data_IF_183685274429
#
_entry.id   IF_183685274429
#
_cell.length_a   1.000
_cell.length_b   1.000
_cell.length_c   1.000
_cell.angle_alpha   90.00
_cell.angle_beta   90.00
_cell.angle_gamma   90.00
#
_symmetry.space_group_name_H-M   'P 1'
#
loop_
_entity.id
_entity.type
_entity.pdbx_description
1 polymer ?
#
# COMPACT_ATOMS: atom_id res chain seq x y z
N UNK A 1 5.99 3.25 -20.86
CA UNK A 1 6.91 2.67 -19.77
C UNK A 1 7.50 1.09 -20.21
N UNK A 2 8.91 0.50 -20.37
CA UNK A 2 9.60 -0.33 -20.15
C UNK A 2 8.70 -1.51 -19.67
N UNK A 3 8.33 -2.60 -20.60
CA UNK A 3 7.76 -3.84 -20.08
C UNK A 3 8.49 -4.10 -18.82
N UNK A 4 9.68 -4.01 -18.54
CA UNK A 4 10.47 -4.52 -17.40
C UNK A 4 10.10 -3.70 -15.88
N UNK A 5 10.12 -2.41 -16.21
CA UNK A 5 9.35 -1.30 -15.59
C UNK A 5 7.88 -1.41 -14.93
N UNK A 6 7.25 -2.21 -15.59
CA UNK A 6 5.62 -2.44 -15.81
C UNK A 6 5.64 -3.92 -14.44
N UNK A 7 6.59 -4.82 -15.37
CA UNK A 7 6.32 -5.67 -14.80
C UNK A 7 7.15 -5.86 -13.00
N UNK A 8 7.49 -4.97 -12.53
CA UNK A 8 8.30 -4.65 -11.77
C UNK A 8 7.01 -4.28 -10.27
N UNK A 9 6.46 -3.31 -10.88
CA UNK A 9 5.33 -2.87 -10.27
C UNK A 9 4.24 -3.84 -10.02
N UNK A 10 3.83 -4.30 -10.88
CA UNK A 10 3.27 -5.37 -11.09
C UNK A 10 3.62 -6.65 -10.04
N UNK A 11 4.70 -7.02 -9.96
CA UNK A 11 4.87 -7.65 -8.80
C UNK A 11 5.08 -7.52 -7.61
N UNK A 12 5.53 -5.83 -7.52
CA UNK A 12 5.08 -5.24 -5.78
C UNK A 12 3.75 -5.41 -5.33
N UNK A 13 2.69 -4.83 -6.22
CA UNK A 13 1.35 -4.68 -5.52
C UNK A 13 0.90 -6.20 -5.13
N UNK A 14 0.89 -7.33 -5.70
CA UNK A 14 0.49 -8.59 -5.66
C UNK A 14 1.50 -9.24 -4.34
N UNK A 15 2.36 -8.91 -3.85
CA UNK A 15 3.53 -9.25 -2.71
C UNK A 15 3.40 -8.88 -1.35
N UNK A 16 3.07 -7.29 -1.74
CA UNK A 16 1.91 -6.49 -0.70
C UNK A 16 0.36 -7.32 -0.27
N UNK A 17 -0.29 -7.72 -1.08
CA UNK A 17 -1.24 -8.35 -0.70
C UNK A 17 -1.62 -9.37 -0.67
N UNK A 18 -0.63 -10.00 -0.84
CA UNK A 18 -0.36 -11.63 -0.41
C UNK A 18 0.30 -11.37 1.13
N UNK A 19 1.21 -11.01 1.65
CA UNK A 19 1.41 -10.50 3.27
C UNK A 19 0.36 -9.99 3.48
N UNK A 20 -0.33 -8.86 2.97
CA UNK A 20 -1.62 -8.52 3.59
C UNK A 20 -3.13 -9.23 4.07
N UNK A 21 -2.86 -10.60 3.07
CA UNK A 21 -4.22 -11.43 3.33
C UNK A 21 -3.50 -12.40 4.26
N UNK A 22 -2.38 -13.10 4.12
CA UNK A 22 -1.77 -13.35 5.55
C UNK A 22 -2.25 -12.91 6.77
N UNK A 23 -2.08 -11.59 6.45
CA UNK A 23 -3.05 -11.00 8.10
C UNK A 23 -4.59 -10.70 8.21
N UNK A 24 -5.06 -11.14 7.10
CA UNK A 24 -6.77 -11.10 6.80
C UNK A 24 -7.04 -12.68 7.43
N UNK A 25 -7.64 -12.26 8.63
CA UNK A 25 -8.59 -13.30 9.39
C UNK A 25 -10.07 -13.04 8.70
N UNK A 26 -10.75 -14.13 8.68
CA UNK A 26 -12.20 -13.79 8.21
C UNK A 26 -12.90 -12.86 8.55
N UNK A 27 -13.49 -12.60 10.13
CA UNK A 27 -13.57 -12.04 11.14
C UNK A 27 -13.24 -10.14 11.35
N UNK A 28 -11.66 -10.02 10.33
CA UNK A 28 -11.31 -9.07 10.40
C UNK A 28 -10.89 -8.37 8.96
N UNK A 29 -11.89 -8.58 8.23
CA UNK A 29 -11.35 -8.68 6.87
C UNK A 29 -10.95 -6.68 6.49
N UNK A 30 -12.24 -6.23 7.42
CA UNK A 30 -12.37 -5.15 6.51
C UNK A 30 -11.38 -3.60 7.90
N UNK A 31 -10.92 -3.97 8.79
CA UNK A 31 -9.92 -3.81 10.04
C UNK A 31 -8.33 -4.06 8.86
N UNK A 32 -8.31 -5.42 8.24
CA UNK A 32 -7.46 -5.70 7.67
C UNK A 32 -7.13 -4.83 6.22
N UNK A 33 -8.30 -4.90 5.90
CA UNK A 33 -8.71 -4.10 4.64
C UNK A 33 -7.57 -2.24 4.53
N UNK A 34 -8.18 -1.78 5.88
CA UNK A 34 -7.80 -0.38 6.46
C UNK A 34 -6.24 -0.55 6.61
N UNK A 35 -5.94 -1.06 7.39
CA UNK A 35 -4.27 -1.49 7.69
C UNK A 35 -3.48 -1.29 6.08
N UNK A 36 -3.78 -2.34 5.70
CA UNK A 36 -3.46 -2.48 4.39
C UNK A 36 -2.88 -1.33 3.28
N UNK A 37 -4.46 -0.89 3.30
CA UNK A 37 -4.10 0.18 2.21
C UNK A 37 -3.45 1.55 2.79
N UNK A 38 -3.30 1.62 4.56
CA UNK A 38 -2.16 2.64 4.98
C UNK A 38 -0.88 2.24 4.84
N UNK A 39 -0.44 1.18 4.86
CA UNK A 39 0.66 0.20 4.64
C UNK A 39 0.93 0.53 3.01
N UNK A 40 -0.04 0.37 2.37
CA UNK A 40 0.53 0.97 0.79
C UNK A 40 0.73 1.97 0.42
N UNK A 41 -0.32 2.74 0.87
CA UNK A 41 -0.40 4.40 0.92
C UNK A 41 0.56 5.35 1.37
N UNK A 42 1.14 4.47 2.45
CA UNK A 42 2.30 5.28 2.88
C UNK A 42 3.76 5.05 2.10
N UNK A 43 3.48 3.54 1.31
CA UNK A 43 4.39 2.87 0.76
C UNK A 43 4.84 3.86 -0.74
N UNK A 44 3.38 4.26 -1.52
CA UNK A 44 3.33 4.75 -2.51
C UNK A 44 3.46 6.20 -2.50
N UNK A 45 3.01 6.77 -1.67
CA UNK A 45 2.82 8.12 -1.10
C UNK A 45 1.39 8.95 -2.09
N UNK A 46 0.58 8.20 -2.78
CA UNK A 46 -0.43 8.57 -3.05
C UNK A 46 -1.82 7.93 -2.95
N UNK A 47 -2.76 8.44 -2.18
CA UNK A 47 -3.89 7.77 -2.16
C UNK A 47 -4.65 7.11 -3.16
N UNK A 48 -5.23 8.18 -4.11
CA UNK A 48 -5.88 7.90 -5.17
C UNK A 48 -4.90 6.87 -6.46
N UNK A 49 -4.06 6.46 -5.88
CA UNK A 49 -2.87 5.27 -6.66
C UNK A 49 -3.37 4.16 -5.95
N UNK A 50 -3.27 3.93 -4.51
CA UNK A 50 -3.54 3.28 -3.40
C UNK A 50 -5.07 2.77 -3.72
N UNK A 51 -6.18 3.63 -3.95
CA UNK A 51 -7.32 3.41 -4.35
C UNK A 51 -7.90 3.05 -5.52
N UNK A 52 -7.21 3.07 -6.80
CA UNK A 52 -7.33 2.40 -7.95
C UNK A 52 -6.31 1.43 -8.22
N UNK A 53 -5.69 1.21 -7.56
CA UNK A 53 -4.72 0.01 -7.52
C UNK A 53 -5.04 -1.30 -6.57
N UNK A 54 -4.86 -1.18 -5.72
CA UNK A 54 -4.95 -2.17 -4.76
C UNK A 54 -6.54 -1.91 -3.67
N UNK A 55 -7.20 -1.24 -3.99
CA UNK A 55 -8.36 -0.90 -3.45
C UNK A 55 -9.48 -1.51 -4.11
N UNK A 56 -9.72 -1.47 -5.49
CA UNK A 56 -10.33 -2.27 -6.36
C UNK A 56 -10.25 -3.52 -6.44
N UNK A 57 -8.65 -4.10 -5.96
CA UNK A 57 -9.21 -5.91 -5.67
C UNK A 57 -9.82 -5.97 -4.49
N UNK A 58 -9.57 -5.09 -3.66
CA UNK A 58 -9.85 -5.76 -2.22
C UNK A 58 -11.39 -5.23 -2.05
N UNK A 59 -11.96 -3.90 -2.66
CA UNK A 59 -13.41 -3.94 -2.96
C UNK A 59 -13.93 -4.79 -3.72
N UNK A 60 -13.10 -5.56 -4.89
CA UNK A 60 -13.97 -6.96 -5.27
C UNK A 60 -13.82 -7.91 -4.11
N UNK A 61 -13.17 -8.27 -3.54
CA UNK A 61 -13.22 -9.39 -2.52
C UNK A 61 -14.10 -9.28 -1.55
N UNK A 62 -14.16 -8.13 -1.06
CA UNK A 62 -15.09 -7.43 0.11
C UNK A 62 -15.98 -7.71 -0.57
N UNK A 63 -16.84 -7.20 -1.31
CA UNK A 63 -18.31 -7.64 -2.37
C UNK A 63 -18.43 -9.04 -2.38
N UNK A 64 -17.53 -9.55 -2.89
CA UNK A 64 -17.87 -10.63 -2.98
C UNK A 64 -18.05 -11.61 -2.06
N UNK A 65 -17.65 -11.67 -0.44
CA UNK A 65 -17.58 -12.15 0.33
C UNK A 65 -19.32 -11.43 1.17
N UNK A 66 -20.03 -10.73 0.27
CA UNK A 66 -21.01 -10.65 0.89
C UNK A 66 -21.43 -9.07 2.18
N UNK A 67 -19.69 -8.32 2.24
CA UNK A 67 -19.77 -7.47 3.19
C UNK A 67 -20.30 -6.27 2.79
N UNK A 68 -21.03 -5.55 3.93
CA UNK A 68 -21.41 -4.38 3.03
C UNK A 68 -20.11 -3.06 2.16
N UNK A 69 -20.88 -2.96 1.12
CA UNK A 69 -20.07 -2.11 0.29
C UNK A 69 -19.43 -0.66 0.45
N UNK A 70 -20.29 -0.08 1.00
CA UNK A 70 -19.42 1.21 1.75
C UNK A 70 -18.85 0.93 2.97
N UNK A 71 -19.36 0.20 3.62
CA UNK A 71 -18.20 -0.12 4.60
C UNK A 71 -16.67 -0.28 4.11
N UNK A 72 -16.50 -1.12 3.45
CA UNK A 72 -15.41 -1.74 2.41
C UNK A 72 -14.85 -0.74 1.61
N UNK A 73 -15.67 0.02 1.09
CA UNK A 73 -15.29 1.62 0.13
C UNK A 73 -14.19 2.12 1.43
N UNK A 74 -15.40 2.81 2.67
CA UNK A 74 -15.09 3.57 3.61
C UNK A 74 -13.29 3.24 4.29
N UNK A 75 -13.01 1.78 4.59
CA UNK A 75 -11.96 1.39 5.07
C UNK A 75 -10.68 1.47 3.72
N UNK A 76 -11.18 1.24 2.83
CA UNK A 76 -10.00 1.40 1.91
C UNK A 76 -9.62 2.81 2.01
N UNK A 77 -10.22 3.83 1.42
CA UNK A 77 -10.19 5.21 0.97
C UNK A 77 -9.60 5.94 2.41
N UNK A 78 -10.28 5.38 3.65
CA UNK A 78 -10.07 6.03 4.90
C UNK A 78 -8.19 5.64 5.09
N UNK A 79 -7.94 4.42 4.67
CA UNK A 79 -6.54 3.87 4.88
C UNK A 79 -5.69 4.53 3.83
N UNK A 80 -5.94 4.08 2.80
CA UNK A 80 -5.30 5.44 1.56
C UNK A 80 -4.68 6.67 1.83
N UNK A 81 -6.06 7.03 2.31
CA UNK A 81 -5.69 8.43 2.60
C UNK A 81 -4.67 9.04 4.13
N UNK A 82 -5.02 8.00 4.75
CA UNK A 82 -3.48 7.83 6.31
C UNK A 82 -2.72 7.65 5.83
N UNK A 83 -2.24 7.16 4.85
CA UNK A 83 -1.04 6.39 4.59
C UNK A 83 0.28 7.27 3.66
N UNK A 84 -1.38 8.13 2.21
CA UNK A 84 -0.93 9.27 1.77
C UNK A 84 -0.08 10.29 2.67
N UNK A 85 -0.96 10.59 3.76
CA UNK A 85 -0.65 12.07 4.97
C UNK A 85 0.49 11.64 5.37
N UNK A 86 1.06 10.54 5.88
CA UNK A 86 1.89 10.30 6.68
C UNK A 86 3.38 9.86 5.53
N UNK A 87 3.01 9.80 4.23
CA UNK A 87 4.40 9.65 3.72
C UNK A 87 4.86 10.69 3.16
N UNK A 88 6.36 10.83 3.55
CA UNK A 88 7.24 11.70 2.82
C UNK A 88 7.22 11.83 1.39
N UNK A 89 6.79 10.77 0.30
CA UNK A 89 7.07 11.04 -0.93
C UNK A 89 5.21 11.58 -1.54
N UNK A 90 4.32 12.40 -0.60
CA UNK A 90 3.08 12.26 -0.88
C UNK A 90 3.61 13.70 -1.34
N UNK A 91 2.56 13.87 -2.43
CA UNK A 91 2.53 15.22 -3.29
C UNK A 91 2.04 16.53 -2.01
N UNK A 92 0.84 15.95 -1.67
CA UNK A 92 0.07 16.55 -0.55
C UNK A 92 0.58 17.11 0.22
N UNK A 93 0.81 16.10 0.92
CA UNK A 93 2.63 16.49 1.87
C UNK A 93 3.40 17.55 1.92
N UNK A 94 4.31 17.08 0.38
CA UNK A 94 5.32 17.70 0.41
C UNK A 94 4.81 18.95 -0.07
N UNK A 95 4.27 19.43 -0.48
CA UNK A 95 3.01 20.96 -0.96
C UNK A 95 2.78 21.40 0.61
N UNK A 96 2.26 21.02 1.31
CA UNK A 96 1.41 21.56 2.16
C UNK A 96 3.19 21.99 3.45
N UNK A 97 4.05 21.10 3.36
CA UNK A 97 5.16 21.94 4.21
C UNK A 97 5.90 22.97 3.25
N UNK A 98 6.12 22.91 1.84
CA UNK A 98 6.65 24.08 1.38
C UNK A 98 5.23 25.39 1.44
N UNK A 99 4.81 25.41 1.23
CA UNK A 99 3.50 26.29 1.85
C UNK A 99 3.62 26.94 3.39
N UNK A 100 3.98 26.38 3.78
CA UNK A 100 3.57 26.19 5.26
C UNK A 100 5.10 26.74 5.79
N UNK A 101 6.06 26.92 4.81
CA UNK A 101 7.99 27.09 4.62
C UNK A 101 8.53 26.27 6.26
N UNK A 102 7.81 24.82 6.24
CA UNK A 102 8.49 24.16 7.41
C UNK A 102 8.80 22.74 6.82
N UNK A 103 10.01 22.24 7.60
CA UNK A 103 10.50 21.48 7.26
C UNK A 103 9.63 19.96 7.38
N UNK A 104 9.81 19.32 6.25
CA UNK A 104 8.68 18.43 5.87
C UNK A 104 8.61 17.33 6.86
N UNK A 105 9.45 16.75 7.60
CA UNK A 105 9.63 15.90 8.57
C UNK A 105 9.03 16.79 9.80
N UNK A 106 8.64 17.53 10.15
CA UNK A 106 8.69 18.38 11.59
C UNK A 106 6.81 18.26 10.95
N UNK A 107 6.75 18.52 9.47
CA UNK A 107 5.36 18.70 9.29
C UNK A 107 4.89 17.27 9.49
N UNK A 108 5.02 16.32 9.00
CA UNK A 108 4.55 14.98 9.31
C UNK A 108 4.37 14.69 10.79
N UNK A 109 5.43 14.96 11.68
CA UNK A 109 4.92 14.50 13.32
C UNK A 109 4.57 15.72 13.74
N UNK A 110 4.15 16.89 13.28
CA UNK A 110 3.16 17.70 14.05
C UNK A 110 1.67 16.75 13.35
N UNK A 111 1.70 16.76 12.11
CA UNK A 111 0.31 15.88 11.89
C UNK A 111 -0.10 14.77 12.40
N UNK A 112 0.79 13.85 12.74
CA UNK A 112 0.98 12.26 13.56
C UNK A 112 -0.35 12.79 14.80
N UNK A 113 -0.16 13.55 15.25
CA UNK A 113 -0.53 14.09 16.58
C UNK A 113 -2.18 14.14 16.61
N UNK A 114 -2.89 14.47 15.30
CA UNK A 114 -4.16 14.38 15.32
C UNK A 114 -4.55 13.22 14.48
N UNK A 115 -3.55 12.72 13.34
CA UNK A 115 -3.94 11.62 12.77
C UNK A 115 -3.70 10.25 13.32
N UNK A 116 -2.83 10.07 14.43
CA UNK A 116 -2.94 8.57 15.18
C UNK A 116 -4.14 8.15 15.77
N UNK A 117 -4.53 9.44 16.60
CA UNK A 117 -5.61 8.97 16.97
C UNK A 117 -7.06 8.98 16.50
N UNK A 118 -7.12 9.70 15.46
CA UNK A 118 -8.14 9.05 14.08
C UNK A 118 -8.05 7.52 13.59
N UNK A 119 -6.77 7.02 13.24
CA UNK A 119 -6.54 6.06 12.84
C UNK A 119 -7.08 5.26 13.66
N UNK A 120 -6.08 5.06 15.17
CA UNK A 120 -7.13 4.26 16.47
C UNK A 120 -8.66 4.12 16.45
N UNK A 121 -9.52 5.01 16.25
CA UNK A 121 -10.57 5.11 16.24
C UNK A 121 -11.32 4.60 15.40
N UNK A 122 -10.71 4.99 14.11
CA UNK A 122 -11.13 4.31 12.83
C UNK A 122 -10.83 2.86 13.20
N UNK A 123 -10.35 2.27 13.08
CA UNK A 123 -9.82 1.12 13.35
C UNK A 123 -10.86 0.52 14.05
N UNK A 124 -10.42 0.59 15.17
CA UNK A 124 -12.05 0.49 16.40
C UNK A 124 -13.79 -0.04 15.71
N UNK A 125 -13.75 1.07 15.18
CA UNK A 125 -15.04 1.27 14.61
C UNK A 125 -14.94 0.26 13.16
N UNK A 126 -13.77 0.47 12.42
CA UNK A 126 -13.75 -0.98 11.13
C UNK A 126 -14.17 -2.31 11.77
N UNK A 127 -13.62 -2.57 13.18
CA UNK A 127 -13.43 -3.37 13.66
C UNK A 127 -14.82 -4.17 14.23
N UNK A 128 -15.96 -3.05 15.03
CA UNK A 128 -17.00 -3.23 15.88
C UNK A 128 -17.96 -3.41 14.55
N UNK A 129 -17.84 -2.56 13.18
CA UNK A 129 -18.87 -2.51 12.22
C UNK A 129 -18.69 -3.80 10.94
N UNK A 130 -16.96 -4.06 11.33
CA UNK A 130 -16.77 -5.35 10.37
C UNK A 130 -17.12 -6.37 10.72
N UNK A 131 -17.78 -6.50 11.92
CA UNK A 131 -17.65 -8.17 12.69
C UNK A 131 -19.31 -8.24 12.35
N UNK A 132 -19.99 -8.02 12.04
CA UNK A 132 -21.34 -8.38 11.81
C UNK A 132 -21.72 -9.04 10.47
N UNK A 133 -20.98 -9.30 9.87
CA UNK A 133 -21.00 -10.20 8.23
C UNK A 133 -20.91 -11.78 8.34
N UNK A 134 -21.53 -12.72 8.14
CA UNK A 134 -21.26 -13.87 7.82
C UNK A 134 -20.46 -14.00 6.36
N UNK A 135 -18.77 -14.48 6.59
CA UNK A 135 -17.99 -14.69 5.58
C UNK A 135 -17.64 -15.84 5.24
N UNK A 136 -17.43 -16.19 3.68
CA UNK A 136 -16.95 -17.18 3.39
C UNK A 136 -15.58 -16.76 2.68
N UNK A 137 -14.53 -18.02 3.57
CA UNK A 137 -13.28 -17.70 3.83
C UNK A 137 -12.74 -18.62 2.38
N UNK A 138 -13.94 -19.85 2.05
CA UNK A 138 -13.50 -20.27 0.67
C UNK A 138 -12.93 -19.29 0.02
N UNK A 139 -13.67 -18.26 -0.67
CA UNK A 139 -13.21 -17.41 -1.37
C UNK A 139 -11.66 -16.85 -1.47
N UNK A 140 -11.91 -16.26 -0.38
CA UNK A 140 -10.34 -15.90 0.38
C UNK A 140 -9.45 -16.52 -0.16
N UNK A 141 -9.29 -17.53 0.34
CA UNK A 141 -8.05 -18.57 -0.32
C UNK A 141 -7.98 -18.99 -1.59
N UNK A 142 -9.44 -18.94 -2.55
CA UNK A 142 -9.27 -18.95 -4.29
C UNK A 142 -8.58 -17.79 -4.61
N UNK A 143 -8.78 -16.78 -3.66
CA UNK A 143 -8.43 -15.39 -4.68
C UNK A 143 -6.38 -15.70 -4.41
N UNK A 144 -6.44 -15.75 -3.00
CA UNK A 144 -4.64 -15.52 -2.58
C UNK A 144 -4.12 -17.09 -3.65
N UNK A 145 -4.70 -18.27 -3.58
CA UNK A 145 -3.86 -19.01 -4.44
C UNK A 145 -3.89 -18.64 -6.22
N UNK A 146 -4.73 -17.67 -6.80
CA UNK A 146 -4.86 -17.28 -8.21
C UNK A 146 -3.71 -16.15 -8.04
N UNK A 147 -3.82 -15.58 -7.10
CA UNK A 147 -2.64 -14.07 -7.15
C UNK A 147 -1.08 -14.77 -6.66
N UNK A 148 -1.45 -15.87 -6.19
CA UNK A 148 -0.30 -16.87 -6.33
C UNK A 148 0.24 -17.46 -7.01
N UNK A 149 -0.37 -18.49 -8.01
CA UNK A 149 -0.11 -18.60 -9.30
C UNK A 149 0.29 -17.59 -10.65
N UNK A 150 -0.09 -16.67 -10.51
CA UNK A 150 -0.12 -15.86 -11.58
C UNK A 150 1.08 -15.17 -10.95
N UNK A 151 1.16 -14.86 -10.21
CA UNK A 151 2.42 -13.68 -9.47
C UNK A 151 3.67 -14.50 -8.83
N UNK A 152 4.72 -14.58 -9.49
CA UNK A 152 5.63 -14.98 -8.71
C UNK A 152 6.10 -13.93 -7.74
N UNK A 153 5.32 -14.36 -5.99
CA UNK A 153 5.61 -13.83 -4.41
C UNK A 153 7.19 -14.06 -4.70
N UNK A 154 7.93 -12.64 -4.97
CA UNK A 154 9.25 -12.78 -4.46
C UNK A 154 9.59 -11.30 -3.04
N UNK A 155 10.01 -12.20 -2.32
CA UNK A 155 10.54 -11.38 -1.23
C UNK A 155 11.79 -10.50 -1.57
N UNK A 156 12.08 -10.48 -2.85
CA UNK A 156 13.32 -9.10 -3.68
C UNK A 156 12.22 -8.03 -3.91
N UNK A 157 10.72 -8.28 -4.27
CA UNK A 157 10.22 -6.96 -4.45
C UNK A 157 9.62 -6.58 -3.07
N UNK A 158 10.21 -6.46 -2.01
CA UNK A 158 9.91 -5.46 -0.85
C UNK A 158 11.20 -4.40 -0.67
N UNK A 159 12.60 -4.81 -1.22
CA UNK A 159 13.75 -4.52 -1.11
C UNK A 159 13.59 -3.22 -1.43
N UNK A 160 12.86 -2.56 -2.27
CA UNK A 160 12.42 -1.23 -2.72
C UNK A 160 11.61 -0.65 -1.78
N UNK A 161 10.64 -1.20 -1.01
CA UNK A 161 9.69 -0.76 -0.10
C UNK A 161 10.55 -0.34 1.17
N UNK A 162 11.41 -1.25 1.82
CA UNK A 162 12.68 -1.34 2.73
C UNK A 162 13.07 -0.33 2.47
N UNK A 163 13.93 -0.13 1.90
CA UNK A 163 15.14 0.93 1.27
C UNK A 163 13.93 2.47 1.31
N UNK A 164 12.78 2.34 0.97
CA UNK A 164 11.99 3.43 1.04
C UNK A 164 11.67 4.33 2.48
N UNK A 165 11.26 2.84 3.45
CA UNK A 165 11.26 3.44 4.99
C UNK A 165 12.35 3.59 5.61
N UNK A 166 13.55 3.27 4.88
CA UNK A 166 14.72 3.25 5.26
C UNK A 166 15.29 4.47 5.21
N UNK A 167 15.24 5.58 4.34
CA UNK A 167 15.71 6.67 3.52
C UNK A 167 14.39 7.72 4.27
N UNK A 168 13.31 7.63 4.35
CA UNK A 168 12.40 8.11 5.45
C UNK A 168 12.62 8.77 7.20
N UNK A 169 13.20 7.05 7.15
CA UNK A 169 14.08 7.07 8.92
C UNK A 169 15.26 8.48 8.99
N UNK A 170 15.70 8.17 7.89
CA UNK A 170 17.24 8.76 7.71
C UNK A 170 16.80 10.01 7.66
N UNK A 171 15.58 10.45 7.53
CA UNK A 171 15.29 11.91 6.93
C UNK A 171 15.96 12.77 5.71
N UNK A 172 15.78 11.69 4.74
CA UNK A 172 16.48 11.60 3.31
C UNK A 172 15.18 12.65 2.47
N UNK A 173 15.48 13.64 1.64
CA UNK A 173 14.52 14.19 1.03
C UNK A 173 13.97 13.62 0.01
N UNK A 174 12.19 13.29 -0.27
CA UNK A 174 11.74 12.74 -1.48
C UNK A 174 12.35 12.68 -2.69
N UNK A 175 13.08 13.76 -3.14
CA UNK A 175 13.76 13.83 -4.61
C UNK A 175 14.91 12.39 -4.69
N UNK A 176 16.01 12.32 -3.65
CA UNK A 176 16.91 11.83 -3.83
C UNK A 176 17.00 10.43 -3.57
N UNK A 177 14.94 10.19 -2.52
CA UNK A 177 14.54 8.83 -2.11
C UNK A 177 14.76 8.06 -3.51
N UNK A 178 13.34 9.11 -4.51
CA UNK A 178 12.69 8.80 -5.66
C UNK A 178 14.08 8.06 -6.67
N UNK A 179 15.13 8.87 -6.83
CA UNK A 179 16.47 7.93 -7.49
C UNK A 179 16.85 7.02 -6.91
N UNK A 180 17.38 6.72 -5.67
CA UNK A 180 17.85 5.48 -5.38
C UNK A 180 16.72 4.55 -5.59
N UNK A 181 15.47 4.92 -5.53
CA UNK A 181 14.30 3.69 -5.40
C UNK A 181 14.50 3.39 -6.97
N UNK A 182 14.37 4.11 -7.94
CA UNK A 182 14.94 4.03 -9.22
C UNK A 182 15.56 3.03 -9.45
N UNK A 183 17.22 3.58 -9.27
CA UNK A 183 18.05 3.19 -9.44
C UNK A 183 18.05 1.68 -8.90
N UNK A 184 17.85 1.06 -7.66
CA UNK A 184 17.61 -0.28 -7.02
C UNK A 184 16.58 -0.65 -7.68
N UNK A 185 15.61 -0.34 -8.27
CA UNK A 185 14.41 -1.04 -9.44
C UNK A 185 15.45 -1.23 -10.43
N UNK A 186 15.94 -0.74 -10.84
CA UNK A 186 16.44 -1.07 -12.48
C UNK A 186 17.68 -2.26 -12.07
N UNK A 187 18.59 -1.91 -11.22
CA UNK A 187 19.22 -2.59 -10.93
C UNK A 187 18.60 -4.29 -10.81
N UNK A 188 17.83 -4.09 -9.90
CA UNK A 188 16.89 -5.42 -9.52
C UNK A 188 16.39 -6.15 -10.89
N UNK A 189 15.78 -5.52 -11.64
CA UNK A 189 15.31 -6.03 -13.30
C UNK A 189 16.79 -6.50 -14.02
N UNK A 190 17.71 -6.10 -13.78
CA UNK A 190 18.86 -6.47 -14.51
C UNK A 190 19.43 -7.55 -14.39
N UNK A 191 19.19 -7.94 -13.00
CA UNK A 191 19.83 -9.47 -11.73
C UNK A 191 18.55 -10.30 -12.31
N UNK A 192 16.93 -10.03 -12.54
CA UNK A 192 16.48 -10.77 -12.26
C UNK A 192 15.82 -11.32 -13.97
N UNK A 193 16.17 -10.64 -14.48
CA UNK A 193 15.53 -10.91 -15.97
C UNK A 193 17.36 -10.38 -17.11
N UNK A 194 18.26 -10.73 -17.12
CA UNK A 194 19.32 -10.76 -18.12
C UNK A 194 18.59 -10.53 -19.48
N UNK A 195 17.94 -11.74 -19.96
CA UNK A 195 18.14 -11.76 -21.34
C UNK A 195 16.44 -11.18 -21.69
N UNK A 196 15.67 -10.73 -21.51
CA UNK A 196 14.02 -10.22 -21.63
C UNK A 196 14.47 -8.28 -21.92
N UNK A 197 15.46 -7.69 -21.77
CA UNK A 197 15.48 -6.14 -21.29
C UNK A 197 15.98 -5.37 -22.75
N UNK A 198 16.31 -6.41 -23.92
CA UNK A 198 17.00 -6.09 -24.97
C UNK A 198 16.34 -6.34 -26.20
N UNK A 199 15.29 -6.85 -25.75
CA UNK A 199 14.43 -7.17 -27.53
C UNK A 199 12.98 -6.58 -26.87
N UNK A 200 12.74 -5.30 -27.45
CA UNK A 200 11.58 -4.44 -28.21
C UNK A 200 11.59 -2.63 -27.90
#
# INVERSE_FOLDING_TARGET
>A
LPRAIRDVYKRQIPSIMVLGFHLISGSFFVPSVFIVCSIIGMAIGSGFTTISTVGIALFGIGTSMNINPALVAGAIISGAVFGDKMSPLSDSTNLSSAVAESELFAHIKNVMWSTIPAFIVSLILFWILGNSGHMDLTKIEHTSRILQANFSITWWALIPIILMIFCAWRKIPAIPTLFMNIAVTVIMIFIQSPHESIQS
#
